data_IF_001915324889
#
_entry.id   IF_001915324889
#
_cell.length_a   1.000
_cell.length_b   1.000
_cell.length_c   1.000
_cell.angle_alpha   90.00
_cell.angle_beta   90.00
_cell.angle_gamma   90.00
#
_symmetry.space_group_name_H-M   'P 1'
#
loop_
_entity.id
_entity.type
_entity.pdbx_description
1 polymer ?
#
# COMPACT_ATOMS: atom_id res chain seq x y z
N UNK A 1 3.01 3.31 9.02
CA UNK A 1 2.94 4.02 10.22
C UNK A 1 4.02 4.87 10.81
N UNK A 2 5.16 4.43 10.80
CA UNK A 2 6.73 5.08 10.98
C UNK A 2 6.71 5.97 9.78
N UNK A 3 6.40 5.72 8.50
CA UNK A 3 7.22 7.06 7.49
C UNK A 3 5.67 8.26 7.68
N UNK A 4 4.42 8.26 7.40
CA UNK A 4 3.63 9.71 7.91
C UNK A 4 4.05 10.62 9.40
N UNK A 5 4.29 9.11 10.01
CA UNK A 5 5.34 10.19 11.68
C UNK A 5 6.64 10.27 11.46
N UNK A 6 7.68 9.94 11.15
CA UNK A 6 8.56 10.28 10.78
C UNK A 6 9.44 11.14 10.61
N UNK A 7 10.69 11.60 10.43
CA UNK A 7 11.45 12.94 10.31
C UNK A 7 10.78 13.46 8.29
N UNK A 8 10.78 12.18 7.92
CA UNK A 8 10.06 12.32 6.38
C UNK A 8 8.86 12.54 5.95
N UNK A 9 8.22 12.97 7.03
CA UNK A 9 7.02 12.59 6.79
C UNK A 9 6.10 14.01 5.76
N UNK A 10 7.05 14.79 5.99
CA UNK A 10 6.68 15.49 5.02
C UNK A 10 7.08 16.32 3.63
N UNK A 11 8.02 14.54 2.84
CA UNK A 11 8.74 14.41 2.04
C UNK A 11 7.61 13.56 1.00
N UNK A 12 6.94 12.78 1.52
CA UNK A 12 6.05 11.88 0.55
C UNK A 12 4.74 12.78 0.39
N UNK A 13 3.92 12.60 -0.33
CA UNK A 13 2.46 13.52 -0.63
C UNK A 13 1.72 11.87 0.42
N UNK A 14 0.74 12.52 1.47
CA UNK A 14 -0.03 12.07 2.17
C UNK A 14 -1.20 10.82 0.97
N UNK A 15 -1.35 11.02 0.08
CA UNK A 15 -2.01 9.92 -0.89
C UNK A 15 -1.26 9.06 -1.59
N UNK A 16 0.12 9.04 -1.55
CA UNK A 16 0.42 8.37 -2.27
C UNK A 16 1.12 7.51 -1.32
N UNK A 17 0.46 7.24 0.32
CA UNK A 17 1.03 6.57 1.25
C UNK A 17 0.08 5.85 1.02
N UNK A 18 -0.03 4.55 0.74
CA UNK A 18 -1.27 3.42 0.20
C UNK A 18 -1.11 2.47 1.14
N UNK A 19 -2.31 1.78 2.14
CA UNK A 19 -2.18 0.70 2.87
C UNK A 19 -3.37 -0.14 3.02
N UNK A 20 -3.36 -1.26 2.98
CA UNK A 20 -4.28 -2.54 3.07
C UNK A 20 -4.47 -3.31 4.58
N UNK A 21 -5.67 -3.18 5.32
CA UNK A 21 -6.19 -3.50 6.45
C UNK A 21 -5.28 -4.96 6.61
N UNK A 22 -4.80 -5.70 6.24
CA UNK A 22 -4.35 -7.27 5.86
C UNK A 22 -3.44 -7.36 4.90
N UNK A 23 -2.64 -7.73 5.66
CA UNK A 23 -0.99 -8.61 5.09
C UNK A 23 -1.04 -9.32 4.12
N UNK A 24 -0.04 -10.28 3.94
CA UNK A 24 0.47 -11.23 2.95
C UNK A 24 0.49 -12.11 3.58
N UNK A 25 0.97 -12.38 4.80
CA UNK A 25 1.26 -13.68 6.02
C UNK A 25 2.61 -14.15 5.28
N UNK A 26 3.46 -13.72 4.46
CA UNK A 26 3.99 -14.24 3.69
C UNK A 26 3.97 -15.18 2.64
N UNK A 27 2.67 -14.82 2.14
CA UNK A 27 1.92 -16.16 1.19
C UNK A 27 1.72 -15.48 0.02
N UNK A 28 2.35 -15.88 -1.29
CA UNK A 28 2.36 -15.96 -3.03
C UNK A 28 1.00 -15.46 -2.83
N UNK A 29 0.27 -16.71 -2.91
CA UNK A 29 -0.78 -16.77 -4.02
C UNK A 29 -1.61 -15.38 -3.01
N UNK A 30 -1.56 -15.45 -1.73
CA UNK A 30 -2.12 -14.26 -1.10
C UNK A 30 -1.88 -12.87 -1.53
N UNK A 31 -1.21 -12.68 -1.57
CA UNK A 31 -0.39 -11.68 -2.32
C UNK A 31 -1.24 -11.39 -3.46
N UNK A 32 -0.97 -12.06 -4.48
CA UNK A 32 -1.39 -12.32 -5.57
C UNK A 32 -2.95 -12.10 -6.42
N UNK A 33 -3.48 -13.21 -5.75
CA UNK A 33 -5.00 -13.22 -6.10
C UNK A 33 -6.07 -13.14 -5.24
N UNK A 34 -5.59 -12.98 -4.19
CA UNK A 34 -6.67 -12.36 -2.89
C UNK A 34 -6.95 -10.63 -2.63
N UNK A 35 -5.79 -10.75 -1.55
CA UNK A 35 -5.71 -9.21 -0.91
C UNK A 35 -4.48 -8.51 -1.85
N UNK A 36 -3.89 -8.69 -2.80
CA UNK A 36 -3.45 -7.98 -3.59
C UNK A 36 -4.54 -7.61 -5.02
N UNK A 37 -5.37 -8.04 -5.11
CA UNK A 37 -6.32 -8.06 -6.40
C UNK A 37 -7.35 -6.61 -5.50
N UNK A 38 -7.57 -6.74 -4.43
CA UNK A 38 -8.01 -5.63 -3.60
C UNK A 38 -7.45 -4.27 -4.13
N UNK A 39 -6.47 -4.35 -3.94
CA UNK A 39 -5.66 -2.94 -3.57
C UNK A 39 -5.15 -2.67 -5.31
N UNK A 40 -5.05 -3.30 -6.36
CA UNK A 40 -4.30 -3.18 -7.36
C UNK A 40 -4.94 -1.74 -8.35
N UNK A 41 -6.13 -1.62 -8.21
CA UNK A 41 -6.97 -0.85 -8.75
C UNK A 41 -6.61 0.42 -8.44
N UNK A 42 -6.52 0.84 -6.96
CA UNK A 42 -5.98 1.92 -5.91
C UNK A 42 -4.74 2.19 -6.49
N UNK A 43 -3.85 1.60 -6.48
CA UNK A 43 -2.22 1.57 -6.62
C UNK A 43 -1.93 1.98 -8.59
N UNK A 44 -3.12 1.64 -9.24
CA UNK A 44 -2.99 1.82 -10.79
C UNK A 44 -3.28 3.43 -10.63
N UNK A 45 -4.04 3.40 -9.73
CA UNK A 45 -4.96 5.15 -10.09
C UNK A 45 -4.16 6.06 -9.68
N UNK A 46 -3.74 5.80 -8.58
CA UNK A 46 -2.00 6.85 -8.04
C UNK A 46 -0.92 6.96 -9.30
N UNK A 47 -0.48 5.73 -10.23
CA UNK A 47 0.42 5.79 -10.66
C UNK A 47 0.32 6.99 -11.86
N UNK A 48 -1.16 6.98 -12.58
CA UNK A 48 -1.32 7.60 -13.37
C UNK A 48 -1.47 9.21 -13.45
#
# INVERSE_FOLDING_TARGET
>A
EEVPTGTYRQLFHPEQLITGKEDAANNYARGHYTIGKEIIDLVLDRIR
#
